data_IF_207361799353
#
_entry.id   IF_207361799353
#
_cell.length_a   1.000
_cell.length_b   1.000
_cell.length_c   1.000
_cell.angle_alpha   90.00
_cell.angle_beta   90.00
_cell.angle_gamma   90.00
#
_symmetry.space_group_name_H-M   'P 1'
#
loop_
_entity.id
_entity.type
_entity.pdbx_description
1 polymer ?
#
# COMPACT_ATOMS: atom_id res chain seq x y z
N UNK A 1 30.14 41.52 54.83
CA UNK A 1 30.00 43.11 54.00
C UNK A 1 29.62 42.13 52.55
N UNK A 2 29.68 41.06 51.99
CA UNK A 2 30.20 40.96 50.97
C UNK A 2 28.85 39.72 50.40
N UNK A 3 27.92 39.60 51.20
CA UNK A 3 26.71 38.49 50.76
C UNK A 3 25.83 39.39 49.73
N UNK A 4 25.64 40.48 49.56
CA UNK A 4 24.88 41.28 49.07
C UNK A 4 25.32 41.92 47.89
N UNK A 5 26.85 41.83 47.47
CA UNK A 5 27.41 42.05 46.30
C UNK A 5 27.36 40.83 45.22
N UNK A 6 27.18 39.64 45.90
CA UNK A 6 27.35 38.14 44.74
C UNK A 6 25.82 38.08 44.14
N UNK A 7 24.86 38.38 45.31
CA UNK A 7 23.35 38.72 44.38
C UNK A 7 23.58 39.68 43.34
N UNK A 8 23.55 41.04 43.75
CA UNK A 8 23.51 41.41 42.43
C UNK A 8 24.54 40.90 41.10
N UNK A 9 25.34 40.78 41.58
CA UNK A 9 26.86 40.57 40.51
C UNK A 9 25.62 39.18 39.33
N UNK A 10 25.39 38.56 40.52
CA UNK A 10 24.90 37.26 39.78
C UNK A 10 23.31 37.36 38.91
N UNK A 11 22.63 38.87 39.98
CA UNK A 11 21.43 39.14 38.93
C UNK A 11 21.97 39.68 37.59
N UNK A 12 23.06 40.70 37.42
CA UNK A 12 23.57 41.44 36.52
C UNK A 12 23.49 40.37 35.04
N UNK A 13 24.59 38.94 35.63
CA UNK A 13 25.23 38.32 34.99
C UNK A 13 23.89 37.19 34.50
N UNK A 14 22.67 37.32 35.18
CA UNK A 14 21.37 36.67 34.89
C UNK A 14 21.15 37.59 33.35
N UNK A 15 20.90 38.81 33.97
CA UNK A 15 20.42 39.83 32.53
C UNK A 15 21.06 39.88 31.73
N UNK A 16 22.35 39.90 31.39
CA UNK A 16 23.20 39.96 30.63
C UNK A 16 22.91 38.50 29.83
N UNK A 17 23.17 37.40 30.14
CA UNK A 17 23.09 36.06 29.79
C UNK A 17 21.53 35.79 29.07
N UNK A 18 20.52 36.12 29.44
CA UNK A 18 19.75 36.75 29.21
C UNK A 18 19.37 36.99 28.09
N UNK A 19 19.90 38.53 28.50
CA UNK A 19 20.08 39.44 26.75
C UNK A 19 20.79 38.96 25.71
N UNK A 20 21.84 38.14 25.86
CA UNK A 20 22.28 37.74 24.85
C UNK A 20 21.51 36.45 24.49
N UNK A 21 21.07 35.53 25.17
CA UNK A 21 20.47 34.29 24.44
C UNK A 21 18.82 34.93 23.70
N UNK A 22 18.37 36.18 24.46
CA UNK A 22 17.12 36.77 23.71
C UNK A 22 17.59 37.20 22.56
N UNK A 23 18.93 37.92 21.83
CA UNK A 23 19.43 38.77 21.42
C UNK A 23 20.09 37.78 19.98
N UNK A 24 20.54 36.52 20.10
CA UNK A 24 20.67 35.24 19.79
C UNK A 24 19.34 34.71 19.08
N UNK A 25 18.57 34.74 19.76
CA UNK A 25 17.18 34.23 18.89
C UNK A 25 16.18 35.35 18.19
N UNK A 26 16.88 36.63 18.18
CA UNK A 26 16.62 37.83 17.31
C UNK A 26 17.29 37.18 16.34
N UNK A 27 18.60 37.57 16.28
CA UNK A 27 18.91 36.94 15.42
C UNK A 27 19.05 36.09 14.33
N UNK A 28 18.41 35.09 15.22
CA UNK A 28 18.27 33.85 13.79
C UNK A 28 16.86 33.82 12.88
N UNK A 29 15.99 34.76 13.80
CA UNK A 29 14.67 34.84 13.68
C UNK A 29 14.70 36.04 12.12
N UNK A 30 15.38 37.21 12.69
CA UNK A 30 16.07 37.77 11.54
C UNK A 30 16.58 37.71 10.46
N UNK A 31 17.71 36.93 10.39
CA UNK A 31 18.21 35.88 9.77
C UNK A 31 17.69 34.80 8.62
N UNK A 32 16.48 33.99 9.36
CA UNK A 32 16.11 32.89 8.56
C UNK A 32 14.93 33.52 7.74
N UNK A 33 14.39 34.74 8.15
CA UNK A 33 13.19 35.36 7.60
C UNK A 33 12.40 35.06 6.12
N UNK A 34 14.02 36.16 5.29
CA UNK A 34 13.84 35.49 3.61
C UNK A 34 14.02 34.41 3.23
N UNK A 35 14.65 33.65 3.82
CA UNK A 35 14.51 32.00 3.89
C UNK A 35 13.14 31.13 4.36
N UNK A 36 12.72 31.22 5.53
CA UNK A 36 11.20 31.17 5.32
C UNK A 36 10.32 31.61 4.16
N UNK A 37 10.14 33.08 3.78
CA UNK A 37 9.06 33.34 3.25
C UNK A 37 9.59 32.50 1.76
N UNK A 38 10.54 32.62 1.35
CA UNK A 38 11.20 32.53 -0.12
C UNK A 38 11.44 30.79 -0.44
N UNK A 39 11.02 30.07 0.44
CA UNK A 39 11.62 28.49 0.55
C UNK A 39 10.81 27.56 1.15
N UNK A 40 10.40 28.54 2.32
CA UNK A 40 9.37 27.28 3.44
C UNK A 40 8.20 27.46 2.99
N UNK A 41 7.62 28.71 2.57
CA UNK A 41 6.09 29.03 2.80
C UNK A 41 5.58 28.48 1.08
N UNK A 42 6.64 28.83 0.02
CA UNK A 42 6.44 28.29 -1.49
C UNK A 42 6.12 26.58 -0.81
N UNK A 43 7.00 25.93 0.01
CA UNK A 43 7.36 24.44 0.03
C UNK A 43 5.75 23.90 0.43
N UNK A 44 5.20 24.87 1.68
CA UNK A 44 4.11 24.26 2.25
C UNK A 44 2.94 24.68 1.39
N UNK A 45 2.76 25.63 1.06
CA UNK A 45 1.87 26.00 -0.13
C UNK A 45 1.74 25.34 -1.37
N UNK A 46 2.77 25.20 -1.72
CA UNK A 46 3.09 23.95 -2.82
C UNK A 46 2.36 23.02 -2.56
N UNK A 47 2.83 22.00 -1.45
CA UNK A 47 2.58 20.79 -0.78
C UNK A 47 1.18 20.64 -0.51
N UNK A 48 0.55 21.62 -0.23
CA UNK A 48 -1.04 21.79 -0.14
C UNK A 48 -1.57 21.55 -1.37
N UNK A 49 -0.87 22.74 -2.48
CA UNK A 49 -1.98 22.46 -3.75
C UNK A 49 -1.79 21.03 -4.15
N UNK A 50 -0.35 20.57 -4.19
CA UNK A 50 -0.23 19.12 -4.83
C UNK A 50 -1.29 18.20 -4.26
N UNK A 51 -0.75 18.18 -2.55
CA UNK A 51 -2.11 16.92 -1.80
C UNK A 51 -3.50 16.99 -2.68
N UNK A 52 -3.54 18.30 -2.52
CA UNK A 52 -5.13 18.74 -3.13
C UNK A 52 -5.37 18.35 -4.57
N UNK A 53 -4.41 18.19 -5.35
CA UNK A 53 -4.57 17.94 -6.91
C UNK A 53 -4.65 16.72 -6.90
N UNK A 54 -3.48 15.93 -6.04
CA UNK A 54 -4.10 14.46 -6.18
C UNK A 54 -5.17 13.90 -5.16
N UNK A 55 -5.74 14.76 -4.16
CA UNK A 55 -7.14 13.89 -3.70
C UNK A 55 -8.16 14.45 -4.99
N UNK A 56 -8.01 15.38 -5.50
CA UNK A 56 -9.30 15.65 -5.85
C UNK A 56 -9.02 14.39 -7.53
N UNK A 57 -8.05 14.07 -7.77
CA UNK A 57 -7.95 12.78 -8.87
C UNK A 57 -8.34 11.33 -8.56
N UNK A 58 -7.77 11.44 -7.41
CA UNK A 58 -8.48 9.98 -6.85
C UNK A 58 -9.95 10.16 -6.35
N UNK A 59 -10.83 11.11 -6.01
CA UNK A 59 -12.33 11.04 -5.50
C UNK A 59 -13.15 11.30 -6.77
N UNK A 60 -12.73 11.58 -7.88
CA UNK A 60 -13.44 11.57 -9.39
C UNK A 60 -13.85 10.20 -9.65
N UNK A 61 -13.54 8.76 -8.92
CA UNK A 61 -13.16 7.84 -9.40
C UNK A 61 -14.23 6.89 -8.47
N UNK A 62 -15.65 7.16 -8.25
CA UNK A 62 -16.48 6.49 -7.59
C UNK A 62 -16.74 4.78 -8.11
N UNK A 63 -16.66 4.54 -9.27
CA UNK A 63 -17.07 3.60 -10.14
C UNK A 63 -16.30 3.04 -10.62
N UNK A 64 -14.72 3.04 -10.60
CA UNK A 64 -14.20 2.55 -11.02
C UNK A 64 -12.58 1.44 -10.62
N UNK A 65 -12.79 0.22 -10.55
CA UNK A 65 -11.87 -1.01 -10.11
C UNK A 65 -10.61 -0.12 -9.42
N UNK A 66 -10.09 -0.85 -8.27
CA UNK A 66 -8.61 0.09 -7.24
C UNK A 66 -7.66 -0.09 -8.39
N UNK A 67 -7.77 -0.96 -9.76
CA UNK A 67 -6.27 -0.90 -10.43
C UNK A 67 -6.56 0.17 -11.61
N UNK A 68 -7.57 0.81 -11.71
CA UNK A 68 -8.14 2.08 -12.60
C UNK A 68 -7.57 3.37 -11.95
N UNK A 69 -7.33 3.53 -10.59
CA UNK A 69 -7.54 4.33 -9.65
C UNK A 69 -6.17 4.99 -9.54
N UNK A 70 -5.88 3.30 -9.32
CA UNK A 70 -3.84 3.56 -8.47
C UNK A 70 -3.05 4.17 -10.13
N UNK A 71 -3.72 3.36 -11.40
CA UNK A 71 -3.03 3.79 -12.86
C UNK A 71 -3.44 5.61 -12.88
N UNK A 72 -4.34 5.98 -12.60
CA UNK A 72 -4.52 7.08 -13.26
C UNK A 72 -3.55 8.50 -12.11
N UNK A 73 -3.54 7.76 -10.73
CA UNK A 73 -2.26 8.82 -9.85
C UNK A 73 -1.10 8.52 -10.18
N UNK A 74 -0.36 7.27 -10.93
CA UNK A 74 0.96 7.13 -10.86
C UNK A 74 0.99 7.97 -12.65
N UNK A 75 0.31 7.61 -13.32
CA UNK A 75 0.18 8.56 -14.45
C UNK A 75 0.42 10.47 -14.43
N UNK A 76 -0.69 11.30 -13.76
CA UNK A 76 -0.83 11.85 -12.83
C UNK A 76 0.76 12.89 -12.18
N UNK A 77 1.21 11.63 -11.37
CA UNK A 77 1.94 11.90 -10.66
C UNK A 77 3.43 12.06 -11.80
N UNK A 78 3.73 11.33 -12.56
CA UNK A 78 4.44 11.40 -13.53
C UNK A 78 4.46 12.34 -14.24
N UNK A 79 3.51 13.00 -14.81
CA UNK A 79 2.97 14.11 -15.36
C UNK A 79 3.52 15.47 -14.64
N UNK A 80 3.22 15.55 -13.55
CA UNK A 80 3.79 16.45 -12.98
C UNK A 80 5.07 16.27 -12.41
N UNK A 81 5.66 15.14 -12.19
CA UNK A 81 7.59 16.05 -12.29
C UNK A 81 7.73 15.82 -13.74
N UNK A 82 7.72 15.25 -14.50
CA UNK A 82 7.89 15.64 -16.43
C UNK A 82 8.09 17.36 -16.55
N UNK A 83 6.81 17.36 -16.51
CA UNK A 83 6.67 19.26 -15.76
C UNK A 83 7.20 20.16 -15.19
N UNK A 84 7.34 19.78 -13.70
CA UNK A 84 8.47 20.31 -13.35
C UNK A 84 10.27 20.04 -13.81
N UNK A 85 10.13 19.21 -14.35
CA UNK A 85 11.74 19.21 -14.49
C UNK A 85 11.85 19.74 -16.19
N UNK A 86 10.97 20.04 -17.12
CA UNK A 86 10.76 20.72 -18.29
C UNK A 86 10.42 22.35 -17.79
N UNK A 87 9.80 22.67 -16.83
CA UNK A 87 9.46 24.24 -16.69
C UNK A 87 10.89 24.49 -15.68
N UNK A 88 11.55 23.89 -15.43
CA UNK A 88 12.81 24.18 -13.82
C UNK A 88 14.06 24.09 -14.40
N UNK A 89 14.26 22.84 -15.13
CA UNK A 89 15.48 22.15 -15.20
C UNK A 89 16.02 22.30 -16.48
N UNK A 90 15.11 22.03 -17.27
CA UNK A 90 15.36 21.94 -19.09
C UNK A 90 15.50 23.42 -19.78
N UNK A 91 17.28 23.14 -20.26
CA UNK A 91 17.60 24.38 -20.66
C UNK A 91 18.31 25.83 -19.69
N UNK A 92 17.70 25.09 -18.15
CA UNK A 92 18.39 26.22 -17.23
C UNK A 92 20.23 26.43 -17.58
N UNK A 93 20.70 27.40 -17.67
CA UNK A 93 22.48 27.80 -16.96
C UNK A 93 22.47 28.69 -16.45
N UNK A 94 23.24 27.72 -15.51
CA UNK A 94 24.06 28.94 -14.35
C UNK A 94 25.15 29.16 -14.70
N UNK A 95 25.55 30.58 -15.89
CA UNK A 95 26.74 30.98 -15.92
C UNK A 95 27.28 31.62 -14.94
N UNK A 96 28.08 31.21 -14.74
CA UNK A 96 29.42 32.60 -13.97
C UNK A 96 30.16 33.02 -15.02
N UNK A 97 30.25 34.87 -14.63
CA UNK A 97 31.04 35.51 -16.06
C UNK A 97 32.19 35.85 -15.28
N UNK A 98 33.25 35.62 -16.10
CA UNK A 98 34.17 35.95 -15.79
C UNK A 98 35.58 36.95 -16.39
N UNK A 99 36.25 37.69 -15.71
CA UNK A 99 36.84 38.44 -17.01
C UNK A 99 37.74 37.86 -17.93
N UNK A 100 38.31 38.54 -18.62
CA UNK A 100 39.17 38.20 -19.64
C UNK A 100 40.42 37.67 -18.78
N UNK A 101 40.60 38.13 -17.30
CA UNK A 101 42.23 37.45 -16.63
C UNK A 101 41.60 36.15 -15.95
N UNK A 102 40.33 35.58 -15.88
CA UNK A 102 40.12 34.76 -15.38
C UNK A 102 39.50 35.11 -13.98
N UNK A 103 38.83 35.88 -13.52
CA UNK A 103 38.68 36.54 -12.32
C UNK A 103 37.33 36.80 -12.20
N UNK A 104 36.38 36.39 -11.12
CA UNK A 104 35.16 35.84 -11.04
C UNK A 104 34.75 37.57 -11.21
N UNK A 105 33.89 37.94 -12.22
CA UNK A 105 33.40 39.58 -12.12
C UNK A 105 32.09 39.74 -10.88
N UNK A 106 31.72 38.56 -10.54
CA UNK A 106 30.27 38.79 -9.68
C UNK A 106 29.45 38.98 -10.54
N UNK A 107 29.41 38.76 -11.62
CA UNK A 107 28.34 38.79 -12.33
C UNK A 107 27.36 37.52 -12.57
N UNK A 108 26.38 36.93 -12.59
CA UNK A 108 25.75 35.77 -13.08
C UNK A 108 24.83 35.81 -14.22
N UNK A 109 25.03 34.48 -15.14
CA UNK A 109 23.73 34.79 -15.72
C UNK A 109 22.74 33.73 -15.06
N UNK A 110 21.30 34.49 -15.28
CA UNK A 110 20.18 34.06 -14.16
C UNK A 110 19.14 34.11 -14.79
N UNK A 111 18.47 32.56 -14.96
CA UNK A 111 17.33 32.78 -16.06
C UNK A 111 16.20 33.64 -15.76
N UNK A 112 16.27 33.50 -14.64
CA UNK A 112 15.11 34.08 -13.38
C UNK A 112 15.65 35.44 -12.61
N UNK A 113 16.34 36.92 -13.24
CA UNK A 113 16.61 37.65 -12.74
C UNK A 113 15.83 39.22 -11.76
N UNK A 114 14.61 39.09 -12.53
CA UNK A 114 13.40 39.07 -11.38
C UNK A 114 13.14 38.72 -10.13
N UNK A 115 13.36 37.32 -9.67
CA UNK A 115 13.23 36.54 -8.61
C UNK A 115 14.53 37.08 -8.02
N UNK A 116 15.91 36.94 -8.54
CA UNK A 116 16.71 36.88 -8.17
C UNK A 116 16.82 38.19 -7.22
N UNK A 117 16.32 39.44 -7.67
CA UNK A 117 16.31 40.32 -7.43
C UNK A 117 15.63 40.62 -6.38
N UNK A 118 14.21 40.59 -6.35
CA UNK A 118 13.36 39.95 -5.20
C UNK A 118 13.67 39.79 -3.85
N UNK A 119 14.30 38.68 -4.23
CA UNK A 119 14.88 38.21 -2.85
C UNK A 119 16.21 38.74 -2.04
N UNK A 120 16.83 39.27 -3.11
CA UNK A 120 18.02 40.43 -2.77
C UNK A 120 17.51 41.27 -1.72
N UNK A 121 16.83 41.75 -2.53
CA UNK A 121 16.33 43.59 -1.88
C UNK A 121 15.73 42.94 -0.76
N UNK A 122 14.31 42.21 -0.34
CA UNK A 122 14.00 41.58 0.71
C UNK A 122 14.93 41.11 1.81
N UNK A 123 15.64 40.43 1.55
CA UNK A 123 17.01 40.00 2.25
C UNK A 123 17.73 41.71 2.59
N UNK A 124 18.55 41.99 1.76
CA UNK A 124 18.98 43.81 2.08
C UNK A 124 18.33 44.41 2.83
N UNK A 125 17.29 44.82 2.46
CA UNK A 125 16.38 45.96 3.22
C UNK A 125 16.23 45.05 4.66
N UNK A 126 15.37 43.94 5.25
CA UNK A 126 15.65 43.24 6.12
C UNK A 126 16.95 43.00 6.98
N UNK A 127 18.33 43.48 6.29
CA UNK A 127 19.16 42.94 7.04
C UNK A 127 19.97 44.14 7.05
N UNK A 128 20.02 45.13 6.50
CA UNK A 128 20.52 46.38 6.50
C UNK A 128 19.59 47.23 7.74
N UNK A 129 18.27 47.11 8.40
CA UNK A 129 17.87 48.05 9.33
C UNK A 129 17.74 46.71 10.78
N UNK A 130 18.43 45.77 10.30
CA UNK A 130 19.31 44.97 11.91
C UNK A 130 19.78 45.60 12.55
N UNK A 131 19.55 45.60 14.03
CA UNK A 131 20.55 45.68 15.07
C UNK A 131 21.98 45.33 15.07
N UNK A 132 22.38 44.37 13.95
CA UNK A 132 23.16 43.39 14.08
C UNK A 132 24.21 43.37 13.23
N UNK A 133 25.53 44.33 13.05
CA UNK A 133 26.66 44.40 12.30
C UNK A 133 26.95 43.17 11.50
N UNK A 134 27.10 41.71 11.69
CA UNK A 134 27.18 40.83 11.05
C UNK A 134 26.27 40.66 10.11
N UNK A 135 24.71 41.09 10.13
CA UNK A 135 23.65 41.18 9.26
C UNK A 135 23.53 41.90 8.71
N UNK A 136 24.06 43.62 8.62
CA UNK A 136 24.09 44.97 7.94
C UNK A 136 25.26 44.28 6.72
N UNK A 137 26.68 43.39 7.31
CA UNK A 137 27.59 42.98 6.47
C UNK A 137 26.87 41.96 5.17
N UNK A 138 25.99 41.25 5.66
CA UNK A 138 25.34 39.87 5.09
C UNK A 138 24.37 40.59 4.10
N UNK A 139 23.66 41.96 4.25
CA UNK A 139 22.64 42.64 3.42
C UNK A 139 23.88 43.04 1.93
N UNK A 140 24.53 42.90 1.75
CA UNK A 140 25.78 43.61 0.46
C UNK A 140 26.08 42.28 -0.20
N UNK A 141 26.22 41.29 0.35
CA UNK A 141 26.50 39.45 -0.48
C UNK A 141 25.28 39.16 -1.16
N UNK A 142 25.79 39.79 -2.57
CA UNK A 142 24.72 38.56 -3.68
C UNK A 142 24.33 36.71 -3.34
N UNK A 143 22.70 36.71 -2.78
CA UNK A 143 22.74 35.16 -3.00
C UNK A 143 21.81 34.84 -4.38
N UNK A 144 22.22 33.81 -4.61
CA UNK A 144 21.80 33.13 -6.06
C UNK A 144 20.04 32.74 -5.90
N UNK A 145 19.47 33.30 -6.13
CA UNK A 145 18.12 32.51 -5.93
C UNK A 145 17.67 32.34 -7.59
N UNK A 146 17.65 31.50 -8.17
CA UNK A 146 16.76 31.10 -9.46
C UNK A 146 16.09 30.21 -9.97
N UNK A 147 15.89 29.97 -11.03
CA UNK A 147 15.00 28.85 -11.65
C UNK A 147 14.57 27.45 -10.96
N UNK A 148 16.10 27.12 -10.91
CA UNK A 148 16.65 26.02 -10.08
C UNK A 148 15.67 25.44 -8.59
N UNK A 149 16.26 26.74 -7.92
CA UNK A 149 16.01 27.01 -6.47
C UNK A 149 14.30 26.50 -6.20
N UNK A 150 13.52 27.12 -7.27
CA UNK A 150 12.38 27.00 -7.33
C UNK A 150 11.86 25.40 -7.99
N UNK A 151 12.78 25.19 -8.65
CA UNK A 151 12.77 23.59 -9.06
C UNK A 151 12.75 23.02 -8.02
N UNK A 152 13.93 22.93 -7.06
CA UNK A 152 14.19 22.11 -6.30
C UNK A 152 12.85 22.03 -4.80
N UNK A 153 12.28 22.78 -4.99
CA UNK A 153 11.20 23.26 -3.96
C UNK A 153 9.88 22.81 -4.39
N UNK A 154 9.87 22.43 -5.92
CA UNK A 154 8.51 22.29 -6.53
C UNK A 154 8.67 20.33 -6.20
N UNK A 155 10.13 19.92 -6.35
CA UNK A 155 10.55 18.71 -6.02
C UNK A 155 10.10 18.56 -5.09
N UNK A 156 10.36 19.12 -4.03
CA UNK A 156 10.02 18.56 -2.76
C UNK A 156 8.82 18.39 -2.05
N UNK A 157 8.19 19.55 -3.13
CA UNK A 157 6.57 19.36 -2.98
C UNK A 157 5.92 18.38 -3.10
N UNK A 158 6.27 17.93 -4.40
CA UNK A 158 6.21 16.71 -5.00
C UNK A 158 6.39 15.15 -4.17
N UNK A 159 7.58 14.84 -3.93
CA UNK A 159 7.91 14.01 -3.35
C UNK A 159 7.37 13.93 -1.38
N UNK A 160 7.49 14.73 -1.08
CA UNK A 160 7.57 15.00 0.41
C UNK A 160 6.31 15.11 0.70
N UNK A 161 6.14 16.51 0.61
CA UNK A 161 4.76 17.56 1.03
C UNK A 161 3.65 16.92 0.76
N UNK A 162 3.30 17.21 -0.86
CA UNK A 162 2.06 16.74 -1.58
C UNK A 162 1.75 15.38 -0.94
N UNK A 163 2.83 14.57 -0.96
CA UNK A 163 2.14 12.91 -0.22
C UNK A 163 1.50 12.98 1.20
N UNK A 164 2.31 13.52 2.09
CA UNK A 164 1.89 13.73 3.47
C UNK A 164 0.65 14.25 3.16
N UNK A 165 0.29 15.72 2.92
CA UNK A 165 -1.05 16.37 2.79
C UNK A 165 -2.03 15.34 2.07
N UNK A 166 -1.74 14.79 0.90
CA UNK A 166 -2.85 13.63 0.62
C UNK A 166 -2.88 12.66 1.57
N UNK A 167 -2.19 12.29 1.92
CA UNK A 167 -2.39 11.11 3.44
C UNK A 167 -3.11 11.79 4.13
N UNK A 168 -3.06 12.95 5.03
CA UNK A 168 -3.72 13.53 5.74
C UNK A 168 -5.01 14.58 5.49
N UNK A 169 -5.13 14.53 4.55
CA UNK A 169 -6.49 14.40 3.37
C UNK A 169 -7.48 13.47 3.60
N UNK A 170 -6.83 11.98 3.03
CA UNK A 170 -7.10 10.83 2.98
C UNK A 170 -7.78 10.20 4.22
N UNK A 171 -7.26 10.47 5.46
CA UNK A 171 -7.38 10.13 6.51
C UNK A 171 -8.90 10.42 7.18
N UNK A 172 -9.47 10.93 6.64
CA UNK A 172 -11.29 11.44 6.76
C UNK A 172 -11.72 10.62 6.18
N UNK A 173 -11.95 9.74 5.51
CA UNK A 173 -12.78 8.93 4.53
C UNK A 173 -12.48 7.22 5.48
N UNK A 174 -12.20 7.28 6.75
CA UNK A 174 -12.64 6.19 7.42
C UNK A 174 -13.63 5.31 7.07
N UNK A 175 -14.78 5.89 6.70
CA UNK A 175 -15.90 5.42 6.75
C UNK A 175 -16.39 4.97 5.20
N UNK A 176 -15.61 5.71 4.06
CA UNK A 176 -15.72 5.07 2.89
C UNK A 176 -14.92 3.55 2.89
N UNK A 177 -13.87 3.46 3.57
CA UNK A 177 -12.96 2.56 3.82
C UNK A 177 -13.18 1.62 4.37
N UNK A 178 -14.30 1.08 5.64
CA UNK A 178 -15.31 0.60 6.15
C UNK A 178 -15.93 -0.08 5.40
N UNK A 179 -16.77 0.85 4.59
CA UNK A 179 -17.59 0.44 3.51
C UNK A 179 -17.38 -0.21 2.44
N UNK A 180 -15.73 -0.13 1.78
CA UNK A 180 -15.01 -1.24 0.81
C UNK A 180 -14.73 -2.49 1.26
N UNK A 181 -14.10 -2.58 2.73
CA UNK A 181 -13.70 -3.90 3.14
C UNK A 181 -15.25 -4.36 3.16
N UNK A 182 -16.33 -4.03 3.99
CA UNK A 182 -17.78 -4.82 4.15
C UNK A 182 -18.11 -5.29 2.82
N UNK A 183 -18.33 -4.64 1.63
CA UNK A 183 -18.22 -5.39 0.07
C UNK A 183 -17.66 -6.28 -0.03
N UNK A 184 -16.30 -6.22 0.23
CA UNK A 184 -15.23 -6.87 -0.53
C UNK A 184 -15.75 -8.52 0.49
N UNK A 185 -15.60 -7.85 1.66
CA UNK A 185 -15.49 -9.55 2.47
C UNK A 185 -16.96 -9.83 2.05
N UNK A 186 -18.30 -9.40 2.06
CA UNK A 186 -19.70 -9.53 1.38
C UNK A 186 -19.60 -10.32 -0.08
N UNK A 187 -18.70 -10.14 -0.95
CA UNK A 187 -18.25 -10.39 -1.97
C UNK A 187 -17.54 -11.69 -2.36
N UNK A 188 -16.47 -11.78 -0.98
CA UNK A 188 -15.79 -13.24 -1.01
C UNK A 188 -16.80 -13.83 -0.36
N UNK A 189 -17.56 -14.10 0.73
CA UNK A 189 -18.64 -14.69 1.49
C UNK A 189 -19.29 -15.19 0.57
N UNK A 190 -20.24 -14.44 -0.35
CA UNK A 190 -21.28 -14.54 -1.09
C UNK A 190 -20.72 -15.72 -2.43
N UNK A 191 -19.41 -15.59 -2.67
CA UNK A 191 -18.73 -16.56 -3.58
C UNK A 191 -18.49 -17.46 -3.23
N UNK A 192 -18.22 -17.89 -1.96
CA UNK A 192 -17.78 -18.74 -1.35
C UNK A 192 -18.93 -19.59 -0.86
N UNK A 193 -20.17 -19.19 -0.54
CA UNK A 193 -21.63 -19.31 -0.14
C UNK A 193 -22.17 -20.21 -1.58
N UNK A 194 -22.18 -19.71 -2.32
CA UNK A 194 -22.74 -19.69 -3.76
C UNK A 194 -21.94 -21.21 -4.39
N UNK A 195 -20.53 -21.38 -3.80
CA UNK A 195 -19.70 -22.32 -4.69
C UNK A 195 -19.94 -23.50 -3.32
N UNK A 196 -20.12 -23.43 -1.73
CA UNK A 196 -20.88 -24.40 -1.15
C UNK A 196 -21.87 -25.34 -1.58
N UNK A 197 -22.83 -24.07 -1.58
CA UNK A 197 -24.68 -24.29 -2.20
C UNK A 197 -24.37 -25.19 -3.74
N UNK A 198 -23.89 -25.26 -4.94
CA UNK A 198 -23.48 -25.53 -5.88
C UNK A 198 -22.44 -26.96 -5.63
N UNK A 199 -21.56 -27.23 -4.64
CA UNK A 199 -20.93 -29.05 -4.36
C UNK A 199 -22.16 -29.37 -3.34
N UNK A 200 -22.62 -28.81 -2.52
CA UNK A 200 -23.69 -29.69 -1.96
C UNK A 200 -25.28 -30.06 -2.99
N UNK A 201 -24.89 -29.31 -4.00
CA UNK A 201 -26.62 -29.93 -5.07
C UNK A 201 -25.80 -30.93 -5.45
N UNK A 202 -24.19 -30.55 -6.12
CA UNK A 202 -23.58 -32.31 -6.88
C UNK A 202 -23.50 -32.87 -6.14
N UNK A 203 -22.98 -33.21 -4.75
CA UNK A 203 -23.11 -34.23 -3.80
C UNK A 203 -24.39 -35.14 -3.86
N UNK A 204 -25.81 -34.25 -3.62
CA UNK A 204 -26.92 -34.99 -3.33
C UNK A 204 -27.35 -35.82 -4.88
N UNK A 205 -27.14 -34.85 -5.95
CA UNK A 205 -27.32 -35.80 -7.12
C UNK A 205 -26.75 -37.03 -6.99
N UNK A 206 -25.03 -37.17 -6.63
CA UNK A 206 -24.43 -38.28 -6.60
C UNK A 206 -24.73 -39.42 -5.53
N UNK A 207 -25.49 -38.99 -4.36
CA UNK A 207 -26.10 -39.67 -3.50
C UNK A 207 -27.14 -40.50 -3.89
N UNK A 208 -28.05 -39.85 -5.28
CA UNK A 208 -29.53 -40.15 -5.25
C UNK A 208 -29.30 -41.22 -6.69
N UNK A 209 -28.22 -40.44 -7.16
CA UNK A 209 -27.98 -41.68 -8.76
C UNK A 209 -27.03 -42.99 -8.20
N UNK A 210 -26.32 -42.79 -7.00
CA UNK A 210 -26.00 -43.91 -6.23
C UNK A 210 -27.02 -45.05 -5.46
N UNK A 211 -27.33 -44.32 -4.98
CA UNK A 211 -28.89 -44.78 -4.11
C UNK A 211 -29.75 -45.79 -5.04
N UNK A 212 -29.75 -44.94 -6.61
CA UNK A 212 -30.64 -45.46 -7.76
C UNK A 212 -29.86 -46.90 -8.14
N UNK A 213 -28.70 -46.66 -8.43
CA UNK A 213 -27.68 -47.94 -9.12
C UNK A 213 -27.42 -49.16 -7.76
N UNK A 214 -27.84 -48.66 -6.70
CA UNK A 214 -27.48 -49.57 -5.83
C UNK A 214 -28.99 -50.49 -5.70
N UNK A 215 -30.22 -49.88 -5.89
CA UNK A 215 -30.91 -50.46 -5.91
C UNK A 215 -31.62 -50.96 -7.06
N UNK A 216 -30.51 -50.84 -8.06
CA UNK A 216 -30.89 -51.46 -9.27
C UNK A 216 -30.25 -53.02 -9.25
N UNK A 217 -29.03 -52.46 -8.55
CA UNK A 217 -28.21 -53.97 -8.35
C UNK A 217 -28.67 -55.00 -7.60
N UNK A 218 -29.38 -54.16 -6.43
CA UNK A 218 -30.05 -55.28 -5.48
C UNK A 218 -31.15 -56.13 -5.99
N UNK A 219 -32.11 -55.64 -6.83
CA UNK A 219 -33.21 -56.17 -7.89
C UNK A 219 -32.73 -57.35 -8.81
N UNK A 220 -32.08 -56.70 -9.25
CA UNK A 220 -30.88 -57.94 -10.13
C UNK A 220 -30.15 -58.82 -9.59
N UNK A 221 -29.86 -58.87 -8.33
CA UNK A 221 -28.77 -60.06 -7.44
C UNK A 221 -30.89 -60.66 -6.84
N UNK A 222 -31.79 -60.15 -6.73
CA UNK A 222 -32.82 -61.04 -6.15
C UNK A 222 -33.16 -61.74 -7.14
N UNK A 223 -33.21 -61.13 -8.57
CA UNK A 223 -33.97 -61.87 -9.70
C UNK A 223 -32.94 -62.91 -9.69
N UNK A 224 -31.57 -63.00 -9.88
CA UNK A 224 -30.85 -63.92 -9.79
C UNK A 224 -30.81 -65.51 -9.09
N UNK A 225 -31.00 -65.13 -7.93
CA UNK A 225 -31.41 -65.68 -6.28
C UNK A 225 -32.19 -66.65 -7.17
N UNK A 226 -33.55 -65.74 -6.85
CA UNK A 226 -34.65 -66.74 -7.48
C UNK A 226 -34.60 -67.73 -8.72
N UNK A 227 -33.61 -66.70 -9.96
CA UNK A 227 -33.52 -67.93 -11.14
C UNK A 227 -32.65 -69.18 -10.35
N UNK A 228 -31.84 -69.03 -10.08
CA UNK A 228 -30.91 -69.69 -8.90
C UNK A 228 -31.78 -70.89 -8.43
N UNK A 229 -32.61 -70.32 -7.14
CA UNK A 229 -33.35 -71.18 -6.01
C UNK A 229 -34.48 -71.93 -7.80
N UNK A 230 -34.80 -71.88 -8.70
CA UNK A 230 -35.34 -72.53 -9.46
C UNK A 230 -34.79 -73.53 -10.13
N UNK A 231 -34.04 -73.15 -10.78
CA UNK A 231 -33.17 -74.21 -11.23
C UNK A 231 -32.53 -75.54 -10.48
N UNK A 232 -32.10 -74.97 -9.01
CA UNK A 232 -31.73 -75.91 -8.04
C UNK A 232 -32.97 -76.84 -7.75
N UNK A 233 -34.07 -76.23 -7.89
CA UNK A 233 -35.47 -77.20 -7.52
C UNK A 233 -35.93 -78.20 -8.59
N UNK A 234 -35.38 -77.65 -9.91
CA UNK A 234 -35.42 -78.46 -11.03
C UNK A 234 -34.64 -79.32 -11.45
N UNK A 235 -33.59 -78.59 -10.81
CA UNK A 235 -32.00 -79.80 -10.91
C UNK A 235 -32.59 -81.01 -9.55
N UNK A 236 -32.80 -80.30 -8.63
CA UNK A 236 -33.29 -81.65 -7.21
C UNK A 236 -34.45 -82.64 -7.97
N UNK A 237 -35.24 -82.33 -8.20
CA UNK A 237 -36.22 -83.05 -9.31
C UNK A 237 -36.05 -83.97 -10.14
N UNK A 238 -35.42 -83.53 -11.13
CA UNK A 238 -34.19 -84.00 -12.38
C UNK A 238 -33.57 -85.29 -11.49
N UNK A 239 -32.75 -85.31 -10.12
CA UNK A 239 -32.02 -85.79 -10.01
C UNK A 239 -33.07 -87.25 -8.86
N UNK A 240 -34.01 -86.99 -8.04
CA UNK A 240 -35.00 -87.24 -7.58
C UNK A 240 -35.79 -88.81 -8.59
N UNK A 241 -36.13 -87.85 -10.31
CA UNK A 241 -36.97 -89.04 -11.30
C UNK A 241 -35.91 -89.53 -12.14
N UNK A 242 -34.68 -89.20 -12.14
CA UNK A 242 -33.40 -89.94 -12.72
C UNK A 242 -32.72 -91.22 -12.52
N UNK A 243 -32.83 -92.62 -13.36
CA UNK A 243 -33.10 -93.81 -13.35
C UNK A 243 -31.53 -94.32 -13.09
N UNK A 244 -30.86 -93.52 -13.39
CA UNK A 244 -29.35 -93.60 -13.41
C UNK A 244 -27.93 -93.05 -12.53
N UNK A 245 -28.42 -92.28 -11.87
CA UNK A 245 -27.82 -91.64 -10.65
C UNK A 245 -27.86 -92.09 -9.14
N UNK A 246 -26.33 -92.79 -8.79
CA UNK A 246 -26.34 -93.50 -7.41
C UNK A 246 -27.07 -92.60 -6.20
N UNK A 247 -28.28 -92.94 -5.74
CA UNK A 247 -28.51 -91.85 -4.40
C UNK A 247 -27.60 -91.91 -3.62
N UNK A 248 -26.93 -91.01 -2.57
CA UNK A 248 -26.42 -91.14 -1.69
C UNK A 248 -27.31 -91.66 -0.38
N UNK A 249 -27.46 -93.10 -0.71
CA UNK A 249 -28.20 -93.95 0.20
C UNK A 249 -26.82 -94.07 1.09
N UNK A 250 -27.32 -94.23 2.35
CA UNK A 250 -26.40 -95.00 3.61
C UNK A 250 -25.17 -94.99 3.89
N UNK A 251 -24.70 -94.30 4.72
CA UNK A 251 -23.03 -94.55 5.05
C UNK A 251 -22.85 -95.83 5.10
N UNK A 252 -22.73 -96.69 3.97
CA UNK A 252 -21.73 -97.76 4.23
C UNK A 252 -20.04 -97.67 4.72
N UNK A 253 -20.04 -97.99 5.95
CA UNK A 253 -18.20 -98.01 7.09
C UNK A 253 -17.78 -98.29 6.18
N UNK A 254 -17.20 -96.91 5.21
CA UNK A 254 -15.87 -97.66 4.86
C UNK A 254 -14.98 -97.82 5.71
N UNK A 255 -14.17 -98.52 6.60
CA UNK A 255 -13.22 -98.69 7.11
C UNK A 255 -12.29 -97.66 7.35
N UNK A 256 -11.40 -96.76 8.31
CA UNK A 256 -10.70 -95.76 8.49
C UNK A 256 -9.36 -95.74 7.98
N UNK A 257 -9.42 -94.76 7.39
CA UNK A 257 -7.79 -94.05 7.20
C UNK A 257 -7.70 -92.91 8.70
N UNK A 258 -8.63 -92.70 9.49
CA UNK A 258 -8.31 -91.58 10.45
C UNK A 258 -8.46 -92.08 11.75
N UNK A 259 -8.58 -93.28 11.98
CA UNK A 259 -8.74 -94.09 13.15
C UNK A 259 -7.17 -94.13 13.60
N UNK A 260 -5.98 -94.08 12.92
CA UNK A 260 -4.54 -94.11 13.26
C UNK A 260 -3.84 -93.15 14.18
N UNK A 261 -4.52 -91.96 14.33
CA UNK A 261 -3.56 -90.79 14.75
C UNK A 261 -4.33 -89.91 16.06
N UNK A 262 -5.43 -89.77 15.86
CA UNK A 262 -5.91 -88.91 17.27
C UNK A 262 -7.16 -89.28 18.34
N UNK A 263 -6.52 -90.02 19.31
CA UNK A 263 -6.95 -90.47 20.57
C UNK A 263 -7.39 -88.71 21.21
#
# INVERSE_FOLDING_TARGET
>A
MSTQNDHAENFLLFVIIGGLAVAGVFYGLILFWPYFIFYVLPLVTGSLVVGFVLWMMTEIGEDKSDLVHYRSLVVSYAVLIFLVMVVFFSGSVRSVVVDKKGNLTGQYYLDWPEANKIFNEERSNLYKDAPFESLRKKANEGVIYDRQEMGWIALWCLFLGGPLFYWWLSRNDKEKISSYIEKIVEERTGYKRKRLDEKEEKLDVIIANSVADLKTKVANLEKDRTTLLAENRELKARLEFSVDIPRPSEAKKSSGVLDSDIL
#
